data_IF_046488891852
#
_entry.id   IF_046488891852
#
_cell.length_a   1.000
_cell.length_b   1.000
_cell.length_c   1.000
_cell.angle_alpha   90.00
_cell.angle_beta   90.00
_cell.angle_gamma   90.00
#
_symmetry.space_group_name_H-M   'P 1'
#
loop_
_entity.id
_entity.type
_entity.pdbx_description
1 polymer ?
#
# COMPACT_ATOMS: atom_id res chain seq x y z
N UNK A 1 7.81 -12.12 -21.60
CA UNK A 1 8.51 -13.07 -20.25
C UNK A 1 7.83 -12.08 -19.08
N UNK A 2 7.02 -13.11 -18.25
CA UNK A 2 5.83 -12.48 -17.22
C UNK A 2 7.43 -11.45 -16.28
N UNK A 3 6.59 -10.47 -16.27
CA UNK A 3 7.58 -9.70 -15.23
C UNK A 3 7.39 -10.42 -14.00
N UNK A 4 8.51 -10.43 -13.33
CA UNK A 4 8.62 -11.16 -12.20
C UNK A 4 8.55 -10.62 -11.37
N UNK A 5 8.29 -9.43 -11.06
CA UNK A 5 8.14 -8.33 -10.23
C UNK A 5 7.02 -8.41 -8.90
N UNK A 6 5.76 -8.70 -9.79
CA UNK A 6 4.90 -9.75 -8.72
C UNK A 6 4.82 -11.05 -8.46
N UNK A 7 4.94 -11.32 -7.61
CA UNK A 7 5.26 -12.13 -6.43
C UNK A 7 5.39 -12.19 -4.69
N UNK A 8 5.02 -13.26 -4.49
CA UNK A 8 4.71 -13.29 -2.97
C UNK A 8 3.32 -13.43 -2.40
N UNK A 9 3.59 -12.34 -1.18
CA UNK A 9 2.36 -12.17 -0.28
C UNK A 9 1.86 -10.91 -0.70
N UNK A 10 0.48 -10.67 -1.30
CA UNK A 10 -0.43 -9.67 -1.78
C UNK A 10 -0.90 -8.98 -0.20
N UNK A 11 -0.86 -7.95 -0.12
CA UNK A 11 -1.53 -7.13 1.02
C UNK A 11 -2.76 -5.87 0.14
N UNK A 12 -3.74 -5.99 0.91
CA UNK A 12 -4.64 -4.70 0.08
C UNK A 12 -5.38 -4.00 1.64
N UNK A 13 -4.95 -2.52 1.35
CA UNK A 13 -5.81 -1.92 2.54
C UNK A 13 -7.17 -2.06 2.83
N UNK A 14 -7.47 -1.95 4.41
CA UNK A 14 -8.83 -1.52 4.15
C UNK A 14 -9.33 -0.24 3.30
N UNK A 15 -10.83 -0.63 3.37
CA UNK A 15 -11.65 0.54 3.04
C UNK A 15 -11.89 1.43 4.18
N UNK A 16 -11.37 2.34 5.08
CA UNK A 16 -11.34 2.74 6.12
C UNK A 16 -10.52 3.54 6.45
N UNK A 17 -10.21 4.44 7.19
CA UNK A 17 -9.05 5.06 7.65
C UNK A 17 -8.19 3.67 8.07
N UNK A 18 -6.81 4.29 7.72
CA UNK A 18 -5.77 3.50 8.08
C UNK A 18 -5.24 3.62 9.33
N UNK A 19 -4.43 2.76 10.07
CA UNK A 19 -4.21 2.51 10.74
C UNK A 19 -2.22 2.08 10.49
N UNK A 20 -1.22 3.00 10.33
CA UNK A 20 -0.36 3.01 9.75
C UNK A 20 0.75 2.14 10.57
N UNK A 21 0.82 1.98 11.92
CA UNK A 21 1.59 1.12 12.64
C UNK A 21 1.09 -0.01 12.91
N UNK A 22 -0.18 -0.29 12.60
CA UNK A 22 -1.01 -1.98 12.20
C UNK A 22 -0.47 -2.01 11.22
N UNK A 23 -0.24 -1.36 10.17
CA UNK A 23 0.08 -1.62 8.06
C UNK A 23 1.61 -2.21 8.32
N UNK A 24 2.14 -1.35 9.02
CA UNK A 24 4.11 -1.65 9.16
C UNK A 24 3.59 -2.88 9.80
N UNK A 25 3.38 -3.22 11.31
CA UNK A 25 3.76 -4.57 12.07
C UNK A 25 3.20 -5.53 10.82
N UNK A 26 2.37 -5.48 10.04
CA UNK A 26 1.71 -6.73 9.11
C UNK A 26 2.53 -6.56 7.95
N UNK A 27 2.87 -5.77 7.88
CA UNK A 27 4.17 -5.73 6.44
C UNK A 27 5.34 -7.02 6.75
N UNK A 28 5.92 -6.03 8.28
CA UNK A 28 7.25 -6.91 8.92
C UNK A 28 7.02 -8.38 9.72
N UNK A 29 5.94 -8.36 10.54
CA UNK A 29 5.28 -9.92 11.10
C UNK A 29 5.43 -10.64 9.94
N UNK A 30 4.67 -10.33 8.45
CA UNK A 30 4.34 -11.51 7.43
C UNK A 30 5.14 -11.31 6.36
N UNK A 31 5.87 -10.46 6.10
CA UNK A 31 7.25 -10.66 4.68
C UNK A 31 5.88 -10.12 3.70
N UNK A 32 5.51 -8.83 3.97
CA UNK A 32 4.20 -8.70 2.76
C UNK A 32 5.30 -8.23 1.77
N UNK A 33 4.98 -8.62 0.14
CA UNK A 33 6.14 -8.15 -0.62
C UNK A 33 5.45 -7.17 -1.62
N UNK A 34 3.85 -7.31 -1.88
CA UNK A 34 3.13 -6.07 -2.17
C UNK A 34 1.59 -5.45 -1.73
N UNK A 35 1.90 -4.23 -1.69
CA UNK A 35 0.49 -3.29 -0.44
C UNK A 35 0.12 -2.78 -1.73
N UNK A 36 -1.01 -2.66 -1.62
CA UNK A 36 -2.04 -2.04 -2.54
C UNK A 36 -2.69 -1.04 -1.70
N UNK A 37 -2.80 0.11 -2.04
CA UNK A 37 -3.85 0.95 -1.06
C UNK A 37 -5.20 1.23 -2.03
N UNK A 38 -6.08 0.56 -1.34
CA UNK A 38 -7.46 1.07 -1.80
C UNK A 38 -8.35 1.22 -0.69
N UNK A 39 -8.43 2.86 -0.61
CA UNK A 39 -9.56 3.47 -0.09
C UNK A 39 -10.59 4.48 -1.19
N UNK A 40 -11.87 3.86 -1.25
CA UNK A 40 -13.06 4.38 -1.86
C UNK A 40 -13.44 5.81 -1.06
N UNK A 41 -12.65 6.76 -0.20
CA UNK A 41 -12.78 8.18 0.09
C UNK A 41 -13.04 8.83 -1.19
N UNK A 42 -14.18 10.03 -1.32
CA UNK A 42 -13.46 10.85 -2.25
C UNK A 42 -12.78 12.15 -2.11
N UNK A 43 -12.13 12.24 -0.65
CA UNK A 43 -11.35 13.13 -0.04
C UNK A 43 -9.81 12.81 -0.67
N UNK A 44 -9.36 13.45 -1.96
CA UNK A 44 -8.66 13.53 -2.70
C UNK A 44 -6.91 13.71 -1.68
N UNK A 45 -7.43 14.81 -0.78
CA UNK A 45 -6.20 15.18 -0.28
C UNK A 45 -5.61 14.09 1.39
N UNK A 46 -6.95 13.47 1.82
CA UNK A 46 -6.46 12.45 2.56
C UNK A 46 -6.23 10.89 1.37
N UNK A 47 -6.26 10.61 0.56
CA UNK A 47 -5.95 10.16 -0.64
C UNK A 47 -3.81 9.95 -0.78
N UNK A 48 -4.12 11.08 -1.30
CA UNK A 48 -2.76 11.68 -1.20
C UNK A 48 -1.60 11.23 0.23
N UNK A 49 -2.47 12.42 1.48
CA UNK A 49 -2.02 11.82 2.52
C UNK A 49 -1.32 10.49 2.81
N UNK A 50 -2.30 9.59 2.36
CA UNK A 50 -2.49 8.15 2.84
C UNK A 50 -1.28 7.70 2.04
N UNK A 51 -1.35 7.56 0.39
CA UNK A 51 -0.99 7.35 -0.27
C UNK A 51 0.87 7.32 -0.54
N UNK A 52 1.16 8.18 0.05
CA UNK A 52 2.52 9.26 0.60
C UNK A 52 3.42 8.18 1.68
N UNK A 53 2.45 8.05 2.84
CA UNK A 53 2.38 7.30 3.99
C UNK A 53 3.26 5.79 4.02
N UNK A 54 2.26 5.42 2.82
CA UNK A 54 2.39 3.56 2.24
C UNK A 54 3.73 3.64 1.26
N UNK A 55 3.74 4.84 0.70
CA UNK A 55 5.06 4.60 0.06
C UNK A 55 6.09 4.64 0.65
N UNK A 56 6.53 5.73 1.45
CA UNK A 56 7.40 5.86 2.22
C UNK A 56 7.53 4.48 3.35
N UNK A 57 6.78 3.81 4.18
CA UNK A 57 6.61 2.89 4.34
C UNK A 57 7.03 1.58 3.81
N UNK A 58 6.50 1.50 2.56
CA UNK A 58 6.87 0.35 1.51
C UNK A 58 8.39 0.42 0.84
N UNK A 59 8.70 1.40 0.58
CA UNK A 59 10.06 1.50 0.71
C UNK A 59 11.47 1.21 1.44
N UNK A 60 10.61 1.61 2.82
CA UNK A 60 11.53 1.21 3.65
C UNK A 60 11.68 -0.62 3.98
N UNK A 61 10.63 -0.98 4.07
CA UNK A 61 10.37 -2.39 3.85
C UNK A 61 10.94 -3.32 3.14
N UNK A 62 11.19 -2.53 1.61
CA UNK A 62 11.38 -3.05 0.44
C UNK A 62 9.85 -3.90 -0.18
N UNK A 63 8.60 -3.38 0.43
CA UNK A 63 7.74 -4.25 -0.52
C UNK A 63 6.94 -2.83 -1.41
N UNK A 64 7.18 -3.46 -2.71
CA UNK A 64 6.16 -2.95 -3.92
C UNK A 64 4.55 -2.33 -3.20
N UNK A 65 4.75 -1.12 -3.84
CA UNK A 65 3.41 -0.31 -3.70
C UNK A 65 2.77 -0.27 -4.95
N UNK A 66 1.28 -0.48 -4.73
CA UNK A 66 0.47 -0.16 -5.83
C UNK A 66 -0.61 1.05 -5.65
N UNK A 67 -0.83 1.73 -6.27
CA UNK A 67 -2.17 2.80 -6.06
C UNK A 67 -3.54 2.23 -7.13
N UNK A 68 -4.11 2.12 -6.34
CA UNK A 68 -5.80 1.22 -7.10
C UNK A 68 -6.53 2.50 -7.80
N UNK A 69 -6.62 1.79 -9.13
CA UNK A 69 -7.77 3.09 -10.11
C UNK A 69 -7.61 4.36 -10.17
N UNK A 70 -6.50 4.80 -9.53
CA UNK A 70 -6.22 6.29 -10.13
C UNK A 70 -4.69 6.74 -10.10
N UNK A 71 -5.01 7.26 -11.04
CA UNK A 71 -3.44 7.31 -12.08
C UNK A 71 -2.78 8.33 -11.74
N UNK A 72 -3.68 9.53 -11.15
CA UNK A 72 -3.09 10.79 -10.72
C UNK A 72 -2.67 10.80 -9.46
N UNK A 73 -3.16 10.08 -8.67
CA UNK A 73 -2.34 9.77 -7.68
C UNK A 73 -0.96 9.62 -7.06
#
# INVERSE_FOLDING_TARGET
MLDQRIQGLYGITPNNNLNIALIERVITEYQVNILQYRHKTNDDQLKLNEAQQLLDLCLTHNTLFIVNDDINL
#
